data_IF_946243813428
#
_entry.id   IF_946243813428
#
_cell.length_a   1.000
_cell.length_b   1.000
_cell.length_c   1.000
_cell.angle_alpha   90.00
_cell.angle_beta   90.00
_cell.angle_gamma   90.00
#
_symmetry.space_group_name_H-M   'P 1'
#
loop_
_entity.id
_entity.type
_entity.pdbx_description
1 polymer ?
#
# COMPACT_ATOMS: atom_id res chain seq x y z
N UNK A 1 18.95 22.55 -4.49
CA UNK A 1 17.84 23.35 -3.72
C UNK A 1 16.75 22.38 -3.97
N UNK A 2 15.86 22.26 -3.10
CA UNK A 2 14.92 21.32 -3.24
C UNK A 2 13.30 21.59 -3.77
N UNK A 3 12.65 20.93 -5.08
CA UNK A 3 11.67 21.31 -5.42
C UNK A 3 10.78 20.50 -4.42
N UNK A 4 9.60 21.26 -4.42
CA UNK A 4 7.91 20.61 -4.27
C UNK A 4 7.99 18.90 -4.99
N UNK A 5 7.08 18.29 -4.45
CA UNK A 5 6.90 17.03 -5.65
C UNK A 5 5.66 17.48 -6.21
N UNK A 6 5.29 16.89 -7.09
CA UNK A 6 3.94 16.77 -7.58
C UNK A 6 2.91 16.13 -6.83
N UNK A 7 2.19 17.39 -6.95
CA UNK A 7 0.72 16.82 -5.97
C UNK A 7 -0.68 17.34 -6.23
N UNK A 8 -1.39 16.61 -6.04
CA UNK A 8 -3.05 17.63 -6.63
C UNK A 8 -3.33 18.62 -5.34
N UNK A 9 -3.75 19.49 -5.60
CA UNK A 9 -4.60 20.76 -4.85
C UNK A 9 -5.26 20.25 -3.88
N UNK A 10 -6.35 19.93 -4.31
CA UNK A 10 -7.15 18.57 -3.34
C UNK A 10 -7.62 17.76 -3.58
N UNK A 11 -7.55 16.85 -2.47
CA UNK A 11 -8.21 15.37 -2.43
C UNK A 11 -8.49 14.93 -3.51
N UNK A 12 -8.61 13.60 -4.07
CA UNK A 12 -9.17 13.15 -4.52
C UNK A 12 -10.41 12.22 -4.29
N UNK A 13 -11.96 12.12 -4.78
CA UNK A 13 -12.94 11.90 -4.10
C UNK A 13 -13.03 10.43 -4.35
N UNK A 14 -13.54 9.77 -3.58
CA UNK A 14 -13.41 8.12 -2.96
C UNK A 14 -14.32 8.16 -2.14
N UNK A 15 -15.32 6.71 -2.99
CA UNK A 15 -16.07 6.02 -2.12
C UNK A 15 -15.82 5.63 -0.14
N UNK A 16 -16.26 5.77 0.33
CA UNK A 16 -16.35 5.34 1.53
C UNK A 16 -15.80 4.09 2.10
N UNK A 17 -17.27 3.50 1.71
CA UNK A 17 -17.27 1.77 1.53
C UNK A 17 -15.94 1.37 1.44
N UNK A 18 -15.78 2.14 -0.10
CA UNK A 18 -14.40 1.10 -0.33
C UNK A 18 -13.52 1.62 -0.12
N UNK A 19 -13.09 2.97 0.64
CA UNK A 19 -11.92 2.98 1.36
C UNK A 19 -11.54 2.08 2.51
N UNK A 20 -12.85 2.21 3.33
CA UNK A 20 -12.99 1.29 4.52
C UNK A 20 -12.84 -0.52 4.16
N UNK A 21 -13.41 -0.89 3.27
CA UNK A 21 -12.88 -2.14 2.82
C UNK A 21 -11.85 -2.42 2.55
N UNK A 22 -10.70 -1.11 1.92
CA UNK A 22 -9.28 -1.55 1.77
C UNK A 22 -8.83 -1.52 2.88
N UNK A 23 -9.08 -0.57 4.15
CA UNK A 23 -8.45 -0.68 5.06
C UNK A 23 -8.46 -1.98 6.48
N UNK A 24 -9.85 -2.79 6.11
CA UNK A 24 -10.58 -3.76 6.73
C UNK A 24 -9.80 -4.92 6.35
N UNK A 25 -9.50 -5.21 5.06
CA UNK A 25 -8.85 -6.49 4.34
C UNK A 25 -7.20 -6.76 4.51
N UNK A 26 -6.51 -5.82 4.70
CA UNK A 26 -5.24 -5.12 5.09
C UNK A 26 -4.29 -6.21 5.99
N UNK A 27 -4.70 -6.18 7.17
CA UNK A 27 -4.42 -7.41 8.09
C UNK A 27 -4.69 -8.74 7.57
N UNK A 28 -5.96 -9.31 6.85
CA UNK A 28 -5.57 -10.47 6.03
C UNK A 28 -4.56 -10.44 5.22
N UNK A 29 -4.73 -9.40 4.21
CA UNK A 29 -3.75 -9.42 3.34
C UNK A 29 -1.82 -9.82 3.42
N UNK A 30 -1.56 -8.78 5.14
CA UNK A 30 -0.43 -9.08 5.58
C UNK A 30 -0.25 -10.84 5.82
N UNK A 31 -1.45 -11.52 6.98
CA UNK A 31 -1.23 -12.41 7.06
C UNK A 31 -0.84 -13.59 5.89
N UNK A 32 -1.94 -13.37 4.81
CA UNK A 32 -1.62 -14.42 3.44
C UNK A 32 -0.79 -13.97 3.07
N UNK A 33 -0.04 -12.88 2.65
CA UNK A 33 1.44 -12.79 1.99
C UNK A 33 2.86 -13.45 2.80
N UNK A 34 2.85 -13.01 4.33
CA UNK A 34 3.60 -13.71 5.16
C UNK A 34 3.66 -15.50 5.38
N UNK A 35 1.75 -16.26 5.36
CA UNK A 35 2.35 -17.48 4.93
C UNK A 35 2.64 -18.09 3.36
N UNK A 36 2.60 -17.49 2.47
CA UNK A 36 2.92 -17.63 1.27
C UNK A 36 4.49 -17.41 0.96
N UNK A 37 5.07 -16.66 1.91
CA UNK A 37 6.24 -16.24 1.98
C UNK A 37 7.07 -17.29 2.59
N UNK A 38 6.49 -17.80 3.98
CA UNK A 38 6.87 -19.06 4.26
C UNK A 38 6.92 -20.11 4.08
N UNK A 39 6.00 -20.67 3.10
CA UNK A 39 5.87 -21.92 2.02
C UNK A 39 6.68 -21.77 1.04
N UNK A 40 8.16 -22.62 0.96
CA UNK A 40 8.86 -22.51 0.39
C UNK A 40 8.31 -23.71 -0.94
N UNK A 41 8.07 -24.79 -0.75
CA UNK A 41 7.41 -25.20 -1.59
C UNK A 41 6.25 -24.88 -2.91
N UNK A 42 5.59 -24.20 -2.34
CA UNK A 42 4.73 -23.47 -2.97
C UNK A 42 5.45 -22.50 -4.05
N UNK A 43 6.70 -21.63 -3.10
CA UNK A 43 7.07 -20.69 -3.95
C UNK A 43 7.90 -21.17 -5.40
N UNK A 44 8.76 -22.69 -4.60
CA UNK A 44 9.24 -23.13 -6.00
C UNK A 44 8.90 -23.43 -7.33
N UNK A 45 7.60 -24.01 -6.95
CA UNK A 45 6.60 -24.72 -7.96
C UNK A 45 6.31 -23.23 -8.49
N UNK A 46 6.05 -22.17 -8.02
CA UNK A 46 5.20 -20.94 -8.71
C UNK A 46 6.28 -20.51 -9.39
N UNK A 47 7.44 -20.62 -9.08
CA UNK A 47 8.53 -19.85 -9.99
C UNK A 47 9.45 -20.77 -11.29
N UNK A 48 8.76 -22.01 -11.33
CA UNK A 48 9.29 -23.00 -11.77
C UNK A 48 9.58 -22.44 -13.51
N UNK A 49 8.71 -22.01 -14.47
CA UNK A 49 8.52 -21.66 -15.59
C UNK A 49 9.69 -20.13 -15.67
N UNK A 50 9.41 -19.10 -14.55
CA UNK A 50 9.83 -17.93 -14.50
C UNK A 50 10.93 -18.06 -14.55
N UNK A 51 12.11 -18.68 -13.88
CA UNK A 51 13.50 -19.16 -14.15
C UNK A 51 13.95 -19.24 -15.24
N UNK A 52 13.32 -19.73 -16.04
CA UNK A 52 13.64 -20.34 -17.30
C UNK A 52 13.95 -19.35 -18.40
N UNK A 53 13.08 -18.42 -18.42
CA UNK A 53 12.84 -17.79 -19.48
C UNK A 53 13.58 -15.91 -17.91
N UNK A 54 13.72 -15.72 -16.90
CA UNK A 54 14.22 -14.54 -16.06
C UNK A 54 15.46 -14.91 -15.40
N UNK A 55 16.77 -14.66 -15.67
CA UNK A 55 17.92 -14.12 -14.92
C UNK A 55 18.01 -13.56 -13.55
N UNK A 56 17.07 -12.98 -13.67
CA UNK A 56 17.24 -12.12 -12.21
C UNK A 56 16.31 -12.78 -11.63
N UNK A 57 14.87 -13.44 -11.61
CA UNK A 57 14.23 -14.13 -10.97
C UNK A 57 14.59 -15.83 -10.52
N UNK A 58 15.90 -15.97 -11.52
CA UNK A 58 16.75 -17.50 -11.31
C UNK A 58 17.82 -17.24 -9.88
N UNK A 59 18.13 -15.74 -10.49
CA UNK A 59 19.40 -15.55 -9.05
C UNK A 59 18.29 -15.79 -7.88
N UNK A 60 17.55 -14.97 -7.81
CA UNK A 60 16.69 -14.78 -6.25
C UNK A 60 16.39 -16.25 -5.72
N UNK A 61 15.83 -17.26 -6.50
CA UNK A 61 15.27 -18.57 -6.11
C UNK A 61 16.62 -19.67 -5.74
N UNK A 62 17.60 -19.32 -6.76
CA UNK A 62 19.71 -19.43 -6.16
C UNK A 62 19.76 -19.22 -4.78
N UNK A 63 19.22 -18.03 -4.45
CA UNK A 63 19.41 -17.41 -3.32
C UNK A 63 18.54 -18.25 -2.03
N UNK A 64 17.47 -18.09 -2.42
CA UNK A 64 16.34 -18.84 -1.35
C UNK A 64 16.79 -20.27 -1.01
N UNK A 65 17.29 -21.26 -2.20
CA UNK A 65 17.49 -22.75 -2.14
C UNK A 65 18.43 -22.48 -0.81
N UNK A 66 19.91 -21.90 -1.17
CA UNK A 66 21.03 -21.58 -0.46
C UNK A 66 20.53 -21.45 0.95
N UNK A 67 20.04 -20.78 1.02
CA UNK A 67 19.29 -20.25 2.74
C UNK A 67 18.38 -21.41 3.56
N UNK A 68 17.69 -22.30 2.77
CA UNK A 68 17.11 -23.35 3.05
C UNK A 68 17.90 -24.35 3.49
N UNK A 69 19.09 -24.78 2.56
CA UNK A 69 20.37 -25.82 2.82
C UNK A 69 20.87 -25.49 3.83
N UNK A 70 21.80 -24.31 4.07
CA UNK A 70 22.13 -23.87 4.63
C UNK A 70 21.50 -23.37 6.35
N UNK A 71 19.97 -23.55 6.35
CA UNK A 71 18.95 -23.72 7.58
C UNK A 71 18.74 -22.05 7.71
N UNK A 72 17.47 -21.84 8.58
CA UNK A 72 17.61 -20.12 8.90
C UNK A 72 18.34 -20.06 10.09
N UNK A 73 18.68 -19.10 10.28
CA UNK A 73 19.15 -18.37 10.76
C UNK A 73 19.42 -17.07 11.61
N UNK A 74 18.09 -16.47 11.11
CA UNK A 74 17.32 -15.36 11.41
C UNK A 74 15.76 -15.74 11.39
N UNK A 75 14.85 -16.14 12.15
CA UNK A 75 13.56 -16.72 12.38
C UNK A 75 12.53 -15.43 12.32
N UNK A 76 13.26 -14.04 12.69
CA UNK A 76 12.03 -13.07 12.48
C UNK A 76 11.77 -12.26 11.56
N UNK A 77 10.87 -11.97 10.80
CA UNK A 77 10.59 -11.47 9.52
C UNK A 77 9.67 -10.04 9.82
N UNK A 78 10.31 -8.73 9.54
CA UNK A 78 9.93 -7.68 9.18
C UNK A 78 8.98 -7.76 7.26
N UNK A 79 7.74 -7.84 7.77
CA UNK A 79 7.12 -7.52 6.57
C UNK A 79 6.37 -5.86 6.31
N UNK A 80 7.15 -5.12 5.76
CA UNK A 80 6.49 -3.38 5.08
C UNK A 80 5.86 -4.18 3.63
N UNK A 81 4.20 -4.21 4.13
CA UNK A 81 2.78 -4.44 2.80
C UNK A 81 2.27 -2.96 2.34
N UNK A 82 2.13 -2.96 0.81
CA UNK A 82 1.66 -1.74 0.35
C UNK A 82 0.59 -3.07 -0.61
N UNK A 83 -0.38 -2.37 -0.03
CA UNK A 83 -1.77 -3.16 -1.40
C UNK A 83 -2.51 -2.03 -1.81
N UNK A 84 -2.36 -1.84 -3.50
CA UNK A 84 -2.47 -0.98 -4.25
C UNK A 84 -4.08 -1.25 -5.14
N UNK A 85 -5.07 -0.14 -5.10
CA UNK A 85 -6.73 -0.16 -5.73
C UNK A 85 -6.81 0.44 -6.05
N UNK A 86 -7.61 0.30 -7.15
CA UNK A 86 -8.20 0.74 -7.86
C UNK A 86 -10.02 0.68 -7.98
N UNK A 87 -10.66 1.93 -7.98
CA UNK A 87 -12.26 1.71 -8.12
C UNK A 87 -12.69 1.10 -9.86
N UNK A 88 -13.25 0.71 -9.72
CA UNK A 88 -13.97 -0.29 -11.09
C UNK A 88 -15.72 0.37 -10.88
N UNK A 89 -16.05 0.55 -12.38
CA UNK A 89 -17.65 0.50 -12.72
C UNK A 89 -17.58 -0.43 -12.65
N UNK A 90 -18.57 -1.20 -12.53
CA UNK A 90 -19.36 -2.72 -12.75
C UNK A 90 -20.70 -2.79 -13.51
N UNK A 91 -20.56 -2.64 -14.71
CA UNK A 91 -21.71 -3.06 -15.41
C UNK A 91 -22.83 -3.53 -15.07
N UNK A 92 -22.71 -4.90 -14.61
CA UNK A 92 -23.73 -5.42 -14.63
C UNK A 92 -24.35 -5.46 -13.33
N UNK A 93 -23.87 -5.17 -11.91
CA UNK A 93 -24.01 -5.01 -11.07
C UNK A 93 -24.26 -3.32 -10.62
N UNK A 94 -24.34 -2.46 -11.87
CA UNK A 94 -24.41 -1.03 -11.71
C UNK A 94 -24.13 -0.30 -10.32
N UNK A 95 -22.41 -0.71 -10.45
CA UNK A 95 -21.96 -0.24 -9.04
C UNK A 95 -20.69 0.07 -8.85
N UNK A 96 -19.47 0.90 -8.40
CA UNK A 96 -18.38 1.06 -8.39
C UNK A 96 -18.19 0.07 -7.31
N UNK A 97 -16.93 -0.95 -7.53
CA UNK A 97 -16.54 -1.55 -6.98
C UNK A 97 -14.89 -1.42 -6.65
N UNK A 98 -14.29 -2.11 -5.18
CA UNK A 98 -12.80 -2.00 -5.05
C UNK A 98 -12.12 -3.49 -5.80
N UNK A 99 -11.07 -3.28 -6.78
CA UNK A 99 -10.19 -3.71 -7.47
C UNK A 99 -8.99 -3.46 -6.97
N UNK A 100 -8.14 -4.74 -6.11
CA UNK A 100 -7.01 -4.97 -6.07
C UNK A 100 -5.79 -4.98 -7.48
N UNK A 101 -5.10 -4.11 -7.38
CA UNK A 101 -4.03 -4.18 -8.83
C UNK A 101 -2.53 -4.71 -8.57
N UNK A 102 -2.39 -4.68 -7.35
CA UNK A 102 -1.13 -5.15 -7.06
C UNK A 102 -0.71 -5.16 -5.43
N UNK A 103 -0.06 -5.86 -5.21
CA UNK A 103 0.65 -5.88 -3.66
C UNK A 103 2.23 -5.73 -3.51
N UNK A 104 2.77 -4.88 -3.32
CA UNK A 104 4.03 -4.67 -2.83
C UNK A 104 4.76 -4.81 -1.46
N UNK A 105 5.92 -5.79 -1.75
CA UNK A 105 6.30 -6.96 -0.11
C UNK A 105 7.74 -6.58 0.28
N UNK A 106 8.22 -5.18 -0.70
CA UNK A 106 9.58 -4.72 -0.58
C UNK A 106 9.44 -3.48 -0.27
N UNK A 107 10.82 -2.62 -1.39
CA UNK A 107 11.07 -1.26 -0.79
C UNK A 107 9.55 -0.14 -1.20
N UNK A 108 8.80 0.07 0.10
CA UNK A 108 8.11 0.85 -0.21
C UNK A 108 8.36 2.35 0.48
N UNK A 109 8.27 2.81 -0.58
CA UNK A 109 8.27 4.69 -0.91
C UNK A 109 7.26 5.33 -0.15
N UNK A 110 7.55 6.47 0.17
CA UNK A 110 6.50 7.59 0.16
C UNK A 110 5.65 7.85 1.87
N UNK A 111 5.72 6.67 2.79
CA UNK A 111 4.85 6.43 3.85
C UNK A 111 5.06 8.66 4.72
N UNK A 112 5.89 9.02 4.40
CA UNK A 112 6.35 10.33 4.84
C UNK A 112 6.11 11.32 4.31
N UNK A 113 5.73 11.30 2.99
CA UNK A 113 5.29 12.16 1.96
C UNK A 113 3.61 11.95 2.44
N UNK A 114 3.23 10.96 2.39
CA UNK A 114 1.71 10.64 2.04
C UNK A 114 1.27 11.06 3.61
N UNK A 115 2.03 11.50 4.79
CA UNK A 115 1.50 11.95 5.81
C UNK A 115 1.01 13.58 5.33
N UNK A 116 2.37 14.39 5.35
CA UNK A 116 2.45 15.65 4.62
C UNK A 116 1.22 15.39 3.47
N UNK A 117 0.92 15.38 2.60
CA UNK A 117 -0.01 15.27 1.79
C UNK A 117 -1.58 15.47 2.44
N UNK A 118 -1.62 14.16 2.88
CA UNK A 118 -3.11 14.01 4.45
C UNK A 118 -3.34 15.32 5.05
N UNK A 119 -2.15 16.44 5.49
CA UNK A 119 -2.72 17.13 6.32
C UNK A 119 -2.25 18.78 4.90
N UNK A 120 -1.71 18.73 3.97
CA UNK A 120 -1.47 19.93 3.55
C UNK A 120 -3.23 19.85 2.50
N UNK A 121 -3.67 18.94 1.75
CA UNK A 121 -5.26 18.78 1.43
C UNK A 121 -6.44 19.04 2.94
N UNK A 122 -6.23 18.76 4.10
CA UNK A 122 -7.22 19.48 4.99
C UNK A 122 -7.07 20.80 4.69
N UNK A 123 -5.73 21.52 5.08
CA UNK A 123 -5.81 22.90 5.10
C UNK A 123 -5.85 23.45 4.10
N UNK A 124 -6.21 22.87 2.56
CA UNK A 124 -6.64 23.14 1.26
C UNK A 124 -7.85 23.23 1.21
N UNK A 125 -8.63 22.18 2.17
CA UNK A 125 -9.84 22.52 2.27
C UNK A 125 -10.57 23.60 2.96
N UNK A 126 -9.86 23.57 4.07
CA UNK A 126 -10.29 24.70 4.96
C UNK A 126 -9.87 25.80 4.60
N UNK A 127 -9.05 26.64 3.31
CA UNK A 127 -8.78 27.51 2.78
C UNK A 127 -9.88 27.57 1.88
N UNK A 128 -10.29 27.02 1.01
CA UNK A 128 -11.31 26.68 0.00
C UNK A 128 -12.73 27.10 0.99
N UNK A 129 -13.19 27.14 2.09
CA UNK A 129 -14.25 27.14 2.92
C UNK A 129 -13.86 28.54 3.29
N UNK A 130 -13.27 28.99 3.58
CA UNK A 130 -12.87 30.48 4.04
C UNK A 130 -13.05 31.63 2.96
N UNK A 131 -12.46 31.04 1.81
CA UNK A 131 -12.77 32.22 0.20
C UNK A 131 -14.01 31.83 -0.18
N UNK A 132 -14.89 30.77 -0.28
CA UNK A 132 -15.56 30.38 -0.91
C UNK A 132 -17.01 30.68 -0.08
N UNK A 133 -16.74 30.29 0.99
CA UNK A 133 -17.70 29.86 1.97
C UNK A 133 -18.31 28.42 1.60
N UNK A 134 -19.11 28.00 2.78
CA UNK A 134 -19.82 26.47 2.06
C UNK A 134 -20.88 26.60 0.87
N UNK A 135 -20.53 27.42 0.30
CA UNK A 135 -21.07 27.17 -0.99
C UNK A 135 -20.52 26.68 -2.39
N UNK A 136 -19.99 25.66 -2.05
CA UNK A 136 -19.18 24.48 -2.76
C UNK A 136 -19.82 23.07 -1.97
N UNK A 137 -20.86 22.43 -2.40
CA UNK A 137 -21.85 21.70 -1.63
C UNK A 137 -20.75 20.33 -2.21
N UNK A 138 -20.19 20.29 -2.96
CA UNK A 138 -19.31 18.88 -2.98
C UNK A 138 -17.97 18.82 -2.24
N UNK A 139 -17.66 19.92 -1.29
CA UNK A 139 -16.82 19.99 -0.52
C UNK A 139 -17.19 20.18 0.89
N UNK A 140 -18.34 20.30 0.64
CA UNK A 140 -18.71 20.54 2.37
C UNK A 140 -19.22 19.68 3.06
N UNK A 141 -18.76 18.05 2.62
CA UNK A 141 -18.55 17.02 3.57
C UNK A 141 -17.23 16.21 3.23
N UNK A 142 -16.59 17.07 2.33
CA UNK A 142 -14.84 16.57 2.10
C UNK A 142 -14.60 15.64 3.60
N UNK A 143 -13.88 15.13 3.65
CA UNK A 143 -13.27 14.13 4.80
C UNK A 143 -11.60 13.72 4.18
N UNK A 144 -10.93 14.39 5.20
CA UNK A 144 -9.76 13.43 4.77
C UNK A 144 -8.90 12.77 5.84
N UNK A 145 -8.69 11.09 5.84
CA UNK A 145 -8.73 10.37 6.61
C UNK A 145 -7.41 11.12 7.24
N UNK A 146 -7.03 10.82 8.49
CA UNK A 146 -6.13 10.53 9.64
C UNK A 146 -5.12 9.62 8.70
N UNK A 147 -3.94 10.28 8.63
CA UNK A 147 -3.31 9.05 7.67
C UNK A 147 -1.49 9.24 8.39
N UNK A 148 -1.15 8.15 9.01
CA UNK A 148 0.09 8.03 10.30
C UNK A 148 0.80 7.05 9.42
N UNK A 149 1.31 6.47 8.39
CA UNK A 149 2.21 5.76 7.77
C UNK A 149 3.70 6.23 8.02
N UNK A 150 3.91 7.30 8.54
CA UNK A 150 5.47 7.73 9.09
C UNK A 150 5.88 7.38 9.90
N UNK A 151 4.87 7.41 11.06
CA UNK A 151 4.88 7.32 12.58
C UNK A 151 4.69 5.62 12.49
N UNK A 152 3.71 5.29 12.34
CA UNK A 152 3.44 3.26 12.45
C UNK A 152 4.70 2.88 11.53
N UNK A 153 5.32 3.16 11.18
CA UNK A 153 6.21 2.07 10.34
C UNK A 153 7.48 2.78 11.06
N UNK A 154 8.00 3.58 11.40
CA UNK A 154 9.02 4.19 12.33
C UNK A 154 8.96 3.29 13.77
N UNK A 155 7.82 3.18 14.10
CA UNK A 155 7.44 1.88 15.17
C UNK A 155 7.95 0.94 15.37
N UNK A 156 6.92 0.48 14.21
CA UNK A 156 7.49 -1.30 13.46
C UNK A 156 8.73 -1.14 13.17
N UNK A 157 9.40 -0.46 12.74
CA UNK A 157 10.91 -0.82 12.76
C UNK A 157 12.00 -0.81 13.73
N UNK A 158 11.44 0.24 14.46
CA UNK A 158 11.57 0.21 15.98
C UNK A 158 11.60 -1.04 16.53
N UNK A 159 10.23 -1.72 16.29
CA UNK A 159 9.88 -2.59 17.60
C UNK A 159 10.79 -4.12 17.07
N UNK A 160 11.01 -4.00 15.85
CA UNK A 160 11.86 -5.47 15.20
C UNK A 160 13.15 -5.06 15.51
N UNK A 161 14.04 -3.95 15.77
CA UNK A 161 15.29 -3.86 16.28
C UNK A 161 15.84 -3.78 17.68
#
# INVERSE_FOLDING_TARGET
MSVAPPLALLPSPFPRELYEQAIDVQQSLNELYFRVACDHEFLMEAYEEVIKADPFHAKLIAAEKRIQKEGIKQPLMLALLRADYLSHWNEAAQKIELKQVEVNTGQLGGPGAVTGVSKLHRKMLEKVEIVHGKKLPMLAKAVVPENRPRDEIAMTVYQAW
#
